data_IF_692971568801
#
_entry.id   IF_692971568801
#
_cell.length_a   1.000
_cell.length_b   1.000
_cell.length_c   1.000
_cell.angle_alpha   90.00
_cell.angle_beta   90.00
_cell.angle_gamma   90.00
#
_symmetry.space_group_name_H-M   'P 1'
#
loop_
_entity.id
_entity.type
_entity.pdbx_description
1 polymer ?
#
# COMPACT_ATOMS: atom_id res chain seq x y z
N UNK A 1 -2.97 6.77 -8.23
CA UNK A 1 -2.98 5.53 -9.24
C UNK A 1 -2.02 4.90 -9.08
N UNK A 2 -2.22 3.73 -8.81
CA UNK A 2 -0.73 2.44 -8.72
C UNK A 2 -0.83 2.52 -10.72
N UNK A 3 0.43 2.59 -11.03
CA UNK A 3 0.86 2.68 -12.44
C UNK A 3 -0.01 1.51 -13.07
N UNK A 4 -0.47 2.42 -14.13
CA UNK A 4 -1.74 1.49 -15.51
C UNK A 4 -0.82 0.98 -16.14
N UNK A 5 0.61 0.26 -16.14
CA UNK A 5 1.38 -0.63 -16.94
C UNK A 5 1.64 -1.84 -16.37
N UNK A 6 1.62 -3.05 -17.83
CA UNK A 6 1.79 -4.41 -17.58
C UNK A 6 2.92 -4.67 -16.63
N UNK A 7 3.86 -3.29 -15.94
CA UNK A 7 4.90 -4.31 -15.48
C UNK A 7 5.09 -3.16 -14.33
N UNK A 8 5.72 -3.26 -13.05
CA UNK A 8 5.88 -2.76 -11.45
C UNK A 8 7.45 -2.48 -11.51
N UNK A 9 7.88 -1.50 -11.65
CA UNK A 9 9.53 -1.66 -10.97
C UNK A 9 9.27 -1.37 -9.15
N UNK A 10 10.13 -2.73 -8.81
CA UNK A 10 10.68 -2.52 -6.97
C UNK A 10 11.14 -1.01 -6.85
N UNK A 11 11.21 -0.30 -5.85
CA UNK A 11 11.92 0.33 -5.34
C UNK A 11 13.10 0.41 -4.50
N UNK A 12 12.91 -0.37 -3.44
CA UNK A 12 13.94 -1.50 -3.47
C UNK A 12 15.31 -2.48 -3.90
N UNK A 13 14.77 -2.95 -4.59
CA UNK A 13 15.74 -3.35 -5.57
C UNK A 13 15.60 -3.26 -6.94
N UNK A 14 15.62 -2.25 -7.78
CA UNK A 14 14.89 -1.68 -8.99
C UNK A 14 14.49 -3.12 -10.16
N UNK A 15 14.48 -4.13 -9.56
CA UNK A 15 13.49 -5.03 -10.52
C UNK A 15 12.33 -4.92 -11.11
N UNK A 16 12.23 -5.08 -12.27
CA UNK A 16 10.66 -4.91 -12.81
C UNK A 16 9.77 -6.40 -12.86
N UNK A 17 8.89 -6.33 -12.52
CA UNK A 17 7.94 -7.30 -12.27
C UNK A 17 6.67 -7.05 -12.93
N UNK A 18 6.21 -8.51 -13.40
CA UNK A 18 4.46 -8.33 -13.70
C UNK A 18 3.78 -7.01 -12.85
N UNK A 19 3.05 -6.68 -13.19
CA UNK A 19 1.39 -5.71 -12.49
C UNK A 19 0.76 -7.01 -11.93
N UNK A 20 0.89 -8.35 -12.31
CA UNK A 20 -0.37 -8.87 -11.34
C UNK A 20 -0.10 -9.37 -9.54
N UNK A 21 -1.57 -9.92 -8.96
CA UNK A 21 -0.78 -10.09 -7.50
C UNK A 21 -0.11 -11.49 -7.22
N UNK A 22 0.34 -12.43 -8.45
CA UNK A 22 0.78 -13.50 -8.09
C UNK A 22 2.69 -13.21 -7.95
N UNK A 23 2.95 -12.05 -8.89
CA UNK A 23 3.81 -12.07 -8.95
C UNK A 23 4.58 -10.97 -7.82
N UNK A 24 3.27 -9.51 -7.64
CA UNK A 24 3.87 -9.05 -6.97
C UNK A 24 4.26 -9.71 -5.23
N UNK A 25 3.10 -10.53 -4.85
CA UNK A 25 3.36 -11.55 -3.84
C UNK A 25 4.68 -12.02 -3.69
N UNK A 26 5.09 -12.95 -4.35
CA UNK A 26 6.07 -13.79 -4.86
C UNK A 26 7.69 -12.48 -4.87
N UNK A 27 7.22 -11.74 -5.12
CA UNK A 27 8.70 -10.68 -4.97
C UNK A 27 8.84 -10.05 -3.74
N UNK A 28 7.88 -9.54 -2.93
CA UNK A 28 7.67 -8.85 -1.66
C UNK A 28 7.79 -10.03 -0.45
N UNK A 29 7.04 -11.80 -0.74
CA UNK A 29 8.00 -12.55 0.07
C UNK A 29 9.32 -12.58 0.06
N UNK A 30 9.79 -12.53 -0.88
CA UNK A 30 11.84 -12.60 -1.74
C UNK A 30 12.24 -11.61 -0.71
N UNK A 31 11.78 -10.48 -0.31
CA UNK A 31 12.21 -9.72 0.41
C UNK A 31 12.27 -9.85 2.16
N UNK A 32 11.27 -10.41 2.31
CA UNK A 32 10.97 -10.67 3.79
C UNK A 32 11.95 -11.87 4.19
N UNK A 33 12.49 -12.76 3.38
CA UNK A 33 13.21 -13.66 3.52
C UNK A 33 12.80 -14.59 4.45
N UNK A 34 11.30 -14.43 5.37
CA UNK A 34 10.83 -15.74 6.20
C UNK A 34 10.46 -16.85 5.70
N UNK A 35 10.54 -17.70 6.08
CA UNK A 35 9.84 -18.78 5.94
C UNK A 35 8.46 -19.22 6.67
N UNK A 36 7.72 -18.78 5.64
CA UNK A 36 6.18 -18.51 6.21
C UNK A 36 5.61 -19.39 5.92
N UNK A 37 5.95 -20.39 5.53
CA UNK A 37 4.89 -21.83 5.25
C UNK A 37 5.59 -23.18 5.83
N UNK A 38 4.81 -23.27 7.28
CA UNK A 38 5.73 -24.64 8.15
C UNK A 38 5.20 -25.97 7.97
N UNK A 39 5.76 -27.11 7.10
CA UNK A 39 5.18 -28.43 7.43
C UNK A 39 4.64 -28.65 9.33
N UNK A 40 3.75 -28.92 9.58
CA UNK A 40 3.17 -29.63 10.77
C UNK A 40 3.87 -30.87 11.25
N UNK A 41 4.49 -31.49 10.19
CA UNK A 41 5.15 -33.11 10.30
C UNK A 41 6.18 -33.25 11.04
N UNK A 42 6.89 -32.04 10.37
CA UNK A 42 8.98 -32.11 10.81
C UNK A 42 8.87 -30.48 10.93
N UNK A 43 7.82 -29.77 11.01
CA UNK A 43 8.21 -28.41 11.74
C UNK A 43 9.57 -27.46 10.18
N UNK A 44 9.36 -28.31 9.56
CA UNK A 44 10.04 -27.40 8.10
C UNK A 44 9.80 -26.26 7.67
N UNK A 45 10.33 -25.56 7.10
CA UNK A 45 10.14 -23.71 7.20
C UNK A 45 9.98 -23.52 5.50
N UNK A 46 9.17 -22.70 4.46
CA UNK A 46 9.12 -22.81 3.34
C UNK A 46 9.23 -21.26 2.98
N UNK A 47 9.55 -20.98 2.09
CA UNK A 47 9.17 -19.18 1.47
C UNK A 47 7.84 -18.82 1.03
N UNK A 48 7.63 -20.34 0.36
CA UNK A 48 6.39 -20.64 -0.91
C UNK A 48 5.41 -21.72 -0.06
N UNK A 49 4.27 -21.53 -0.55
CA UNK A 49 3.46 -22.09 -0.28
C UNK A 49 3.38 -23.60 -1.09
N UNK A 50 3.82 -23.28 -1.80
CA UNK A 50 4.01 -24.89 -3.11
C UNK A 50 5.18 -25.59 -2.96
N UNK A 51 6.26 -25.04 -2.46
CA UNK A 51 7.63 -26.13 -2.01
C UNK A 51 6.94 -26.81 -0.62
N UNK A 52 6.30 -26.06 0.36
CA UNK A 52 5.84 -27.13 1.26
C UNK A 52 4.65 -28.25 0.90
N UNK A 53 4.43 -28.00 -0.28
CA UNK A 53 3.11 -29.08 -0.79
C UNK A 53 3.63 -29.94 -1.11
N UNK A 54 5.03 -30.00 -2.22
CA UNK A 54 5.92 -31.06 -2.74
C UNK A 54 6.80 -31.30 -2.19
N UNK A 55 7.16 -30.46 -0.64
CA UNK A 55 7.92 -31.45 0.26
C UNK A 55 6.66 -32.19 1.21
N UNK A 56 5.62 -32.22 1.36
CA UNK A 56 4.77 -33.28 1.68
C UNK A 56 4.24 -34.46 1.05
N UNK A 57 4.45 -33.79 -0.34
CA UNK A 57 3.66 -34.75 -1.29
C UNK A 57 4.96 -36.43 -1.48
N UNK A 58 6.36 -35.19 -1.22
CA UNK A 58 7.95 -36.46 -1.28
C UNK A 58 8.27 -37.37 -0.23
N UNK A 59 8.14 -36.35 0.93
CA UNK A 59 8.60 -36.80 2.46
C UNK A 59 7.35 -37.19 3.46
N UNK A 60 6.35 -36.90 2.90
CA UNK A 60 5.26 -37.45 4.08
C UNK A 60 3.70 -37.89 3.12
N UNK A 61 4.17 -39.02 1.82
CA UNK A 61 3.32 -39.66 1.28
C UNK A 61 2.42 -39.70 1.80
N UNK A 62 2.22 -40.72 2.56
CA UNK A 62 0.94 -41.10 3.55
C UNK A 62 0.15 -39.67 3.91
N UNK A 63 0.39 -38.79 3.88
CA UNK A 63 -0.13 -37.56 4.52
C UNK A 63 -0.43 -36.62 3.64
N UNK A 64 -1.91 -36.47 2.81
CA UNK A 64 -2.09 -35.30 2.13
C UNK A 64 -3.15 -34.17 2.46
N UNK A 65 -2.97 -33.20 2.17
CA UNK A 65 -3.75 -31.67 2.42
C UNK A 65 -3.10 -30.59 3.00
N UNK A 66 -3.80 -29.50 2.81
CA UNK A 66 -3.67 -28.11 2.98
C UNK A 66 -3.84 -28.03 4.62
N UNK A 67 -4.27 -28.79 5.59
CA UNK A 67 -4.52 -28.61 6.93
C UNK A 67 -2.99 -28.96 7.29
N UNK A 68 -1.90 -29.39 6.42
CA UNK A 68 -0.54 -30.14 7.38
C UNK A 68 0.64 -28.84 7.12
N UNK A 69 -0.41 -28.17 6.94
CA UNK A 69 0.32 -26.40 6.56
C UNK A 69 0.20 -25.84 7.79
N UNK A 70 1.03 -25.13 8.37
CA UNK A 70 0.81 -24.06 9.50
C UNK A 70 1.15 -22.06 8.13
N UNK A 71 -0.01 -22.05 8.37
CA UNK A 71 0.66 -20.23 7.72
C UNK A 71 0.76 -19.67 8.81
N UNK A 72 2.25 -18.93 8.80
CA UNK A 72 3.39 -18.10 9.72
C UNK A 72 3.41 -16.56 9.05
N UNK A 73 2.65 -16.34 7.77
CA UNK A 73 2.70 -15.30 7.38
C UNK A 73 2.80 -14.24 8.05
N UNK A 74 3.48 -13.46 8.50
CA UNK A 74 2.73 -11.81 9.03
C UNK A 74 2.59 -10.88 7.81
N UNK A 75 1.35 -11.01 7.99
CA UNK A 75 0.68 -9.74 6.62
C UNK A 75 0.97 -8.19 7.07
N UNK A 76 1.69 -8.20 8.28
CA UNK A 76 1.75 -6.55 8.53
C UNK A 76 3.04 -6.15 7.87
N UNK A 77 4.49 -7.40 8.06
CA UNK A 77 5.56 -7.01 7.67
C UNK A 77 5.33 -7.51 5.95
N UNK A 78 4.44 -8.09 5.49
CA UNK A 78 4.33 -7.92 4.36
C UNK A 78 3.90 -6.47 3.55
N UNK A 79 2.91 -6.20 4.04
CA UNK A 79 2.08 -5.00 3.96
C UNK A 79 3.09 -3.79 3.96
N UNK A 80 4.05 -3.91 4.81
CA UNK A 80 5.22 -2.97 4.94
C UNK A 80 5.92 -3.11 4.00
N UNK A 81 6.50 -4.25 3.42
CA UNK A 81 7.56 -4.77 2.29
C UNK A 81 6.73 -4.16 1.14
N UNK A 82 5.51 -4.34 0.43
CA UNK A 82 4.65 -3.80 -0.08
C UNK A 82 4.46 -2.24 -0.54
N UNK A 83 4.32 -1.52 0.63
CA UNK A 83 4.87 -0.24 0.46
C UNK A 83 5.99 0.12 0.54
N UNK A 84 6.93 -0.43 0.83
CA UNK A 84 8.50 0.23 0.24
C UNK A 84 8.52 -0.25 -0.99
N UNK A 85 8.21 -1.64 -1.70
CA UNK A 85 8.44 -1.75 -2.58
C UNK A 85 7.87 -0.96 -3.73
N UNK A 86 6.50 -1.25 -3.94
CA UNK A 86 5.57 -0.88 -4.55
C UNK A 86 4.64 0.84 -3.56
N UNK A 87 5.09 1.61 -3.46
CA UNK A 87 4.45 2.84 -2.85
C UNK A 87 3.42 2.94 -3.76
N UNK A 88 2.19 3.02 -2.88
CA UNK A 88 0.84 3.79 -3.65
C UNK A 88 1.22 5.31 -3.76
N UNK A 89 1.70 5.45 -4.86
CA UNK A 89 1.55 6.90 -5.67
C UNK A 89 -0.26 7.30 -5.61
N UNK A 90 -0.81 7.55 -4.41
CA UNK A 90 -1.65 8.17 -4.27
C UNK A 90 -1.02 9.45 -4.41
N UNK A 91 -1.51 10.91 -5.28
CA UNK A 91 -0.82 11.77 -5.22
C UNK A 91 0.44 12.22 -4.12
N UNK A 92 1.54 12.66 -4.16
CA UNK A 92 2.16 13.11 -3.10
C UNK A 92 1.83 14.57 -3.11
N UNK A 93 1.47 15.35 -4.19
CA UNK A 93 0.34 16.43 -4.19
C UNK A 93 -1.06 16.36 -3.91
N UNK A 94 -1.52 15.99 -3.36
CA UNK A 94 -2.71 15.53 -2.78
C UNK A 94 -2.51 15.36 -0.97
N UNK A 95 -1.63 14.58 -0.77
CA UNK A 95 -1.42 14.58 0.51
C UNK A 95 -0.62 16.09 1.39
N UNK A 96 0.01 16.79 0.14
CA UNK A 96 0.68 17.67 0.68
C UNK A 96 -0.55 18.92 0.71
N UNK A 97 -1.44 18.93 0.01
CA UNK A 97 -2.36 19.42 0.16
C UNK A 97 -3.50 19.46 1.20
N UNK A 98 -3.79 18.27 1.54
CA UNK A 98 -4.27 17.66 2.81
C UNK A 98 -3.88 17.98 3.81
N UNK A 99 -2.39 18.30 4.26
CA UNK A 99 -1.90 18.80 5.28
C UNK A 99 -1.95 20.65 4.96
N UNK A 100 -1.62 21.07 3.58
CA UNK A 100 -1.84 22.68 3.51
C UNK A 100 -3.30 23.13 4.24
N UNK A 101 -4.31 22.78 3.95
CA UNK A 101 -5.83 22.51 4.24
C UNK A 101 -5.88 22.54 5.54
N UNK A 102 -5.66 22.04 5.85
CA UNK A 102 -5.20 21.60 7.35
C UNK A 102 -4.62 22.85 8.28
N UNK A 103 -3.52 22.97 7.76
CA UNK A 103 -2.62 24.04 8.74
C UNK A 103 -3.72 25.10 8.54
N UNK A 104 -4.34 25.39 7.34
CA UNK A 104 -5.26 26.48 6.86
C UNK A 104 -6.47 27.16 7.74
N UNK A 105 -7.01 25.68 8.24
CA UNK A 105 -8.07 25.87 9.16
C UNK A 105 -7.51 26.02 10.80
N UNK A 106 -6.40 25.25 10.98
CA UNK A 106 -6.36 25.43 12.05
C UNK A 106 -5.91 27.02 12.51
N UNK A 107 -5.09 27.73 11.71
CA UNK A 107 -4.69 29.29 11.79
C UNK A 107 -6.35 29.90 11.64
N UNK A 108 -6.82 29.44 10.90
CA UNK A 108 -8.35 30.32 11.09
C UNK A 108 -9.30 30.36 11.77
N UNK A 109 -9.05 29.33 12.91
CA UNK A 109 -9.99 28.63 14.40
C UNK A 109 -8.86 29.66 15.22
N UNK A 110 -7.75 29.45 15.11
CA UNK A 110 -6.69 30.79 16.05
C UNK A 110 -7.17 32.48 16.25
N UNK A 111 -7.39 32.25 14.72
CA UNK A 111 -7.59 33.79 14.57
C UNK A 111 -9.47 34.32 14.62
N UNK A 112 -9.90 33.42 14.78
CA UNK A 112 -11.39 33.47 14.77
C UNK A 112 -12.21 34.04 13.50
N UNK A 113 -11.71 33.97 12.28
CA UNK A 113 -11.84 34.03 11.03
C UNK A 113 -12.32 32.24 10.70
N UNK A 114 -13.53 32.55 10.08
CA UNK A 114 -14.73 31.67 9.51
C UNK A 114 -14.63 31.41 7.78
N UNK A 115 -13.80 32.94 6.90
CA UNK A 115 -14.27 32.45 5.75
C UNK A 115 -12.93 33.22 5.58
N UNK A 116 -12.51 32.87 4.75
CA UNK A 116 -10.86 32.85 3.87
C UNK A 116 -11.19 33.33 2.59
N UNK A 117 -10.21 34.10 1.75
CA UNK A 117 -10.12 34.45 0.48
C UNK A 117 -9.34 33.47 -0.33
N UNK A 118 -10.03 33.01 -1.75
CA UNK A 118 -9.42 31.86 -2.50
C UNK A 118 -8.35 33.29 -3.99
N UNK A 119 -6.93 33.19 -3.69
CA UNK A 119 -6.08 33.79 -4.22
C UNK A 119 -6.48 33.50 -5.82
N UNK A 120 -7.03 32.39 -6.28
CA UNK A 120 -6.78 32.33 -7.36
C UNK A 120 -8.10 32.64 -7.82
N UNK A 121 -9.14 33.07 -7.71
CA UNK A 121 -10.55 33.82 -8.15
C UNK A 121 -11.12 34.89 -7.30
N UNK A 122 -10.43 35.02 -6.27
CA UNK A 122 -11.14 35.93 -5.05
C UNK A 122 -12.22 35.68 -4.13
N UNK A 123 -13.04 34.76 -4.52
CA UNK A 123 -14.13 33.99 -3.63
C UNK A 123 -14.06 33.26 -2.40
N UNK A 124 -15.00 34.10 -1.58
CA UNK A 124 -15.26 34.13 -0.43
C UNK A 124 -15.21 32.42 0.07
N UNK A 125 -14.23 31.45 0.87
CA UNK A 125 -14.75 30.30 0.56
C UNK A 125 -14.93 30.21 2.55
N UNK A 126 -15.81 29.21 2.93
CA UNK A 126 -16.02 28.83 4.31
C UNK A 126 -14.32 28.09 4.83
N UNK A 127 -14.02 28.32 6.34
CA UNK A 127 -12.98 27.70 6.91
C UNK A 127 -13.31 25.91 7.04
N UNK A 128 -14.30 25.61 6.20
CA UNK A 128 -14.58 24.04 6.62
C UNK A 128 -14.29 22.97 5.22
N UNK A 129 -13.53 22.38 5.56
CA UNK A 129 -12.74 21.46 4.55
C UNK A 129 -13.11 20.68 3.66
N UNK A 130 -14.24 20.44 3.82
CA UNK A 130 -15.28 20.12 2.64
C UNK A 130 -15.75 20.98 1.58
N UNK A 131 -16.22 22.45 2.28
CA UNK A 131 -15.88 23.37 1.53
C UNK A 131 -14.75 23.81 0.60
N UNK A 132 -13.78 23.87 1.09
CA UNK A 132 -12.40 24.23 0.11
C UNK A 132 -12.03 23.36 -0.67
N UNK A 133 -12.23 22.18 -0.58
CA UNK A 133 -12.57 20.88 -1.41
C UNK A 133 -13.25 20.84 -2.45
N UNK A 134 -14.45 20.74 -2.18
CA UNK A 134 -15.48 21.31 -3.21
C UNK A 134 -15.24 22.76 -4.26
N UNK A 135 -14.50 23.30 -3.45
CA UNK A 135 -14.06 24.68 -4.03
C UNK A 135 -12.75 24.77 -5.14
N UNK A 136 -11.91 23.80 -4.82
CA UNK A 136 -10.24 23.94 -5.61
C UNK A 136 -11.18 22.65 -6.43
N UNK A 137 -11.80 22.13 -6.79
CA UNK A 137 -12.45 21.07 -8.09
C UNK A 137 -12.74 21.95 -9.10
N UNK A 138 -13.05 23.28 -8.81
CA UNK A 138 -13.50 24.53 -9.84
C UNK A 138 -12.24 24.73 -10.04
N UNK A 139 -11.26 24.57 -10.05
CA UNK A 139 -9.70 25.09 -10.62
C UNK A 139 -9.12 24.25 -11.33
N UNK A 140 -8.61 24.54 -12.30
CA UNK A 140 -8.29 23.62 -13.54
C UNK A 140 -6.78 23.27 -13.02
N UNK A 141 -6.24 23.83 -11.81
CA UNK A 141 -4.58 23.61 -11.53
C UNK A 141 -5.06 22.52 -10.68
N UNK A 142 -5.95 21.82 -9.71
CA UNK A 142 -6.36 20.75 -9.08
C UNK A 142 -6.68 19.25 -9.97
N UNK A 143 -7.06 19.49 -11.16
CA UNK A 143 -6.62 18.24 -11.80
C UNK A 143 -5.42 17.75 -12.05
#
# INVERSE_FOLDING_TARGET
FRNRGPQLDCQLCSCSIPNNDTSIRSHVHGHCKTLMFICKLCQKGFQDQHLVFEHIDREHPTHKGTKLIEDRRDMGLLMEVLNQCFPRVICKARDILFEAIGRIITLTESKKQTKINCLLCGEIVPTIKSCIYGHLSIHPSYK
#
